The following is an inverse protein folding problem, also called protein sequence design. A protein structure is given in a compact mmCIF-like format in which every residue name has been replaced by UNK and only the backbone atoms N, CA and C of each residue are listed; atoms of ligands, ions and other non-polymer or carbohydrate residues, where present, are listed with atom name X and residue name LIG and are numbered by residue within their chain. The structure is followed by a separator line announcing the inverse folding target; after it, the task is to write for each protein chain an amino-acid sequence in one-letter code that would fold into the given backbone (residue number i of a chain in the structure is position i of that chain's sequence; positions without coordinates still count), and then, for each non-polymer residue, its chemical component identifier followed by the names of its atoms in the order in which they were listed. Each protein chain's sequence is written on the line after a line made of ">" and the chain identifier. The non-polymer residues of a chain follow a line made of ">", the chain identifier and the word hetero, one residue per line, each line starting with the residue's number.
data_IF_725590249031
#
_entry.id   IF_725590249031
#
_cell.length_a   1.000
_cell.length_b   1.000
_cell.length_c   1.000
_cell.angle_alpha   90.00
_cell.angle_beta   90.00
_cell.angle_gamma   90.00
#
_symmetry.space_group_name_H-M   'P 1'
#
loop_
_entity.id
_entity.type
_entity.pdbx_description
1 polymer ?
#
# COMPACT_ATOMS: atom_id res chain seq x y z
N UNK A 1 -23.76 7.56 -8.99
CA UNK A 1 -25.28 6.98 -8.27
C UNK A 1 -25.34 6.59 -6.68
N UNK A 2 -25.91 7.03 -6.00
CA UNK A 2 -25.55 6.82 -4.26
C UNK A 2 -26.44 5.19 -4.02
N UNK A 3 -25.69 4.45 -4.95
CA UNK A 3 -25.74 2.89 -4.65
C UNK A 3 -24.92 1.93 -5.70
N UNK A 4 -24.68 0.63 -5.29
CA UNK A 4 -24.11 -0.13 -5.88
C UNK A 4 -24.76 -1.14 -6.53
N UNK A 5 -25.31 -1.96 -7.24
CA UNK A 5 -26.23 -3.20 -7.43
C UNK A 5 -24.89 -4.01 -7.15
N UNK A 6 -25.43 -5.52 -6.25
CA UNK A 6 -24.92 -6.70 -6.45
C UNK A 6 -25.89 -7.83 -7.21
N UNK A 7 -25.24 -8.84 -7.61
CA UNK A 7 -25.74 -10.30 -7.56
C UNK A 7 -25.21 -11.37 -7.38
N UNK A 8 -25.66 -12.20 -6.57
CA UNK A 8 -24.49 -13.43 -6.26
C UNK A 8 -25.67 -14.55 -6.33
N UNK A 9 -24.92 -14.86 -7.22
CA UNK A 9 -25.45 -16.70 -7.61
C UNK A 9 -25.19 -17.96 -6.90
N UNK A 10 -25.96 -18.27 -6.27
CA UNK A 10 -26.29 -19.29 -5.17
C UNK A 10 -26.70 -20.98 -5.51
N UNK A 11 -26.47 -21.61 -5.23
CA UNK A 11 -27.19 -22.94 -5.21
C UNK A 11 -28.66 -23.21 -5.65
N UNK A 12 -29.53 -22.07 -4.83
CA UNK A 12 -31.21 -22.20 -5.27
C UNK A 12 -31.19 -20.80 -5.87
N UNK A 13 -30.77 -20.47 -6.51
CA UNK A 13 -30.92 -19.35 -7.38
C UNK A 13 -30.23 -17.94 -7.74
N UNK A 14 -30.43 -16.97 -8.57
CA UNK A 14 -29.70 -15.26 -8.14
C UNK A 14 -30.36 -15.03 -6.95
N UNK A 15 -29.38 -14.15 -6.50
CA UNK A 15 -29.68 -13.17 -5.37
C UNK A 15 -29.34 -11.99 -5.82
N UNK A 16 -30.40 -10.83 -6.13
CA UNK A 16 -30.39 -9.47 -6.35
C UNK A 16 -30.46 -8.13 -5.29
N UNK A 17 -29.61 -7.17 -5.60
CA UNK A 17 -29.69 -5.90 -4.69
C UNK A 17 -29.12 -5.00 -4.65
N UNK A 18 -29.24 -4.10 -3.64
CA UNK A 18 -28.57 -2.63 -3.78
C UNK A 18 -27.68 -2.57 -2.23
N UNK A 19 -27.03 -1.45 -2.27
CA UNK A 19 -26.01 -0.92 -1.60
C UNK A 19 -26.10 0.05 -1.20
N UNK A 20 -26.68 0.68 -0.68
CA UNK A 20 -26.67 2.19 -0.02
C UNK A 20 -25.78 2.88 0.10
N UNK A 21 -25.20 3.67 -0.89
CA UNK A 21 -24.05 4.77 -0.47
C UNK A 21 -24.16 6.23 0.44
N UNK A 22 -23.28 6.82 0.89
CA UNK A 22 -23.46 7.68 1.01
C UNK A 22 -21.59 8.74 1.52
N UNK A 23 -21.22 9.79 1.43
CA UNK A 23 -20.69 10.55 1.67
C UNK A 23 -20.59 10.85 3.20
N UNK A 24 -21.52 11.04 3.80
CA UNK A 24 -22.12 10.79 5.44
C UNK A 24 -21.58 9.18 6.27
N UNK A 25 -21.17 8.25 5.06
CA UNK A 25 -21.01 6.81 5.84
C UNK A 25 -19.50 6.93 7.18
N UNK A 26 -19.75 6.06 8.07
CA UNK A 26 -18.77 5.89 8.89
C UNK A 26 -17.66 5.50 8.51
N UNK A 27 -17.73 4.96 7.30
CA UNK A 27 -16.55 4.39 6.77
C UNK A 27 -16.03 5.50 5.87
N UNK A 28 -16.67 6.45 5.72
CA UNK A 28 -15.92 8.11 4.81
C UNK A 28 -14.71 8.18 6.18
N UNK A 29 -14.70 8.23 7.22
CA UNK A 29 -14.29 8.84 8.14
C UNK A 29 -12.70 8.24 7.78
N UNK A 30 -12.61 7.06 7.38
CA UNK A 30 -11.65 5.41 7.65
C UNK A 30 -11.02 5.89 5.73
N UNK A 31 -11.95 5.82 5.19
CA UNK A 31 -11.58 5.62 3.76
C UNK A 31 -11.73 7.19 2.93
N UNK A 32 -11.38 8.51 3.40
CA UNK A 32 -11.80 9.87 2.83
C UNK A 32 -13.26 9.69 2.37
N UNK A 33 -13.51 11.20 1.67
CA UNK A 33 -14.46 11.48 0.98
C UNK A 33 -14.86 10.64 -0.20
N UNK A 34 -15.28 9.32 0.07
CA UNK A 34 -15.90 8.55 -0.98
C UNK A 34 -17.63 8.34 -0.76
N UNK A 35 -17.90 8.21 -1.72
CA UNK A 35 -19.39 7.60 -1.56
C UNK A 35 -19.00 6.04 -0.69
N UNK A 36 -19.83 5.53 0.14
CA UNK A 36 -19.80 4.37 0.89
C UNK A 36 -20.62 3.61 1.42
N UNK A 37 -20.74 2.65 1.69
CA UNK A 37 -21.90 1.31 1.77
C UNK A 37 -22.24 2.53 3.88
N UNK A 38 -23.80 3.02 3.63
CA UNK A 38 -24.46 3.25 4.49
C UNK A 38 -24.52 2.52 6.14
N UNK A 39 -23.90 2.70 7.26
CA UNK A 39 -24.33 1.83 8.32
C UNK A 39 -25.03 0.82 8.19
N UNK A 40 -25.16 -0.43 8.49
CA UNK A 40 -26.57 -1.03 8.38
C UNK A 40 -26.54 -1.57 7.30
N UNK A 41 -26.02 -1.46 5.96
CA UNK A 41 -26.13 -2.47 4.98
C UNK A 41 -25.09 -3.55 4.57
N UNK A 42 -23.85 -3.41 5.34
CA UNK A 42 -23.48 -4.79 5.06
C UNK A 42 -23.87 -5.71 5.93
N UNK A 43 -25.02 -5.57 6.87
CA UNK A 43 -25.21 -6.28 8.47
C UNK A 43 -26.67 -6.94 7.53
N UNK A 44 -27.55 -6.25 6.75
CA UNK A 44 -28.79 -6.05 5.95
C UNK A 44 -28.45 -6.94 4.69
N UNK A 45 -26.98 -7.12 4.09
CA UNK A 45 -26.18 -8.04 3.18
C UNK A 45 -26.33 -9.12 3.96
N UNK A 46 -24.90 -9.72 5.07
CA UNK A 46 -25.26 -10.83 5.73
C UNK A 46 -26.67 -11.75 6.41
N UNK A 47 -27.05 -10.65 6.12
CA UNK A 47 -28.70 -11.05 6.72
C UNK A 47 -29.30 -11.97 5.88
N UNK A 48 -28.78 -11.50 4.10
CA UNK A 48 -29.76 -11.53 3.16
C UNK A 48 -28.90 -13.29 2.67
N UNK A 49 -27.92 -12.83 2.82
CA UNK A 49 -26.83 -13.93 2.37
C UNK A 49 -26.30 -15.37 3.60
N UNK A 50 -26.61 -15.23 4.33
CA UNK A 50 -26.73 -16.38 5.17
C UNK A 50 -27.54 -17.03 5.11
N UNK A 51 -26.55 -18.91 5.67
CA UNK A 51 -27.21 -20.33 5.06
C UNK A 51 -27.01 -20.70 3.75
N UNK A 52 -26.26 -19.66 2.39
CA UNK A 52 -26.59 -19.78 1.45
C UNK A 52 -25.29 -20.16 0.94
N UNK A 53 -25.31 -20.95 -0.11
CA UNK A 53 -23.84 -20.87 -0.70
C UNK A 53 -23.05 -20.20 -2.05
N UNK A 54 -22.77 -19.32 -1.81
CA UNK A 54 -22.17 -18.27 -2.85
C UNK A 54 -21.54 -19.12 -3.72
N UNK A 55 -21.76 -18.82 -4.94
CA UNK A 55 -20.72 -19.72 -5.94
C UNK A 55 -20.06 -18.23 -6.96
N UNK A 56 -20.92 -17.18 -7.53
CA UNK A 56 -20.22 -16.41 -8.00
C UNK A 56 -21.27 -15.41 -7.25
N UNK A 57 -20.10 -13.56 -7.14
CA UNK A 57 -20.53 -12.38 -6.91
C UNK A 57 -20.26 -11.22 -7.82
N UNK A 58 -21.63 -10.61 -7.92
CA UNK A 58 -21.22 -9.64 -9.31
C UNK A 58 -21.28 -8.23 -8.36
N UNK A 59 -20.55 -6.82 -8.61
CA UNK A 59 -20.88 -5.79 -8.24
C UNK A 59 -20.87 -5.07 -8.99
N UNK A 60 -22.09 -4.22 -9.29
CA UNK A 60 -22.50 -2.93 -10.49
C UNK A 60 -22.07 -1.85 -10.09
N UNK A 61 -21.25 -0.66 -10.44
CA UNK A 61 -21.38 0.46 -9.73
C UNK A 61 -19.88 1.34 -10.06
N UNK A 62 -19.87 2.40 -8.91
CA UNK A 62 -18.39 3.24 -9.27
C UNK A 62 -17.65 2.18 -8.40
N UNK A 63 -15.92 2.07 -8.52
CA UNK A 63 -15.17 1.10 -8.40
C UNK A 63 -14.78 1.39 -6.99
N UNK A 64 -14.72 2.58 -6.63
CA UNK A 64 -13.96 2.82 -5.23
C UNK A 64 -14.71 2.55 -4.12
N UNK A 65 -16.47 2.40 -4.80
CA UNK A 65 -17.57 2.41 -3.73
C UNK A 65 -17.51 0.78 -3.97
N UNK A 66 -16.84 -0.07 -4.71
CA UNK A 66 -17.25 -1.53 -4.73
C UNK A 66 -16.02 -1.75 -3.58
N UNK A 67 -15.09 -1.37 -3.18
CA UNK A 67 -13.98 -1.94 -2.10
C UNK A 67 -14.12 -2.76 -1.28
N UNK A 68 -14.91 -1.58 -0.56
CA UNK A 68 -15.86 -2.58 1.09
C UNK A 68 -16.63 -3.63 1.00
N UNK A 69 -17.56 -3.46 0.26
CA UNK A 69 -18.56 -4.78 -0.59
C UNK A 69 -17.52 -6.00 -1.00
N UNK A 70 -16.61 -5.90 -1.68
CA UNK A 70 -15.60 -6.25 -2.15
C UNK A 70 -14.71 -7.40 -1.31
N UNK A 71 -14.24 -6.70 -0.53
CA UNK A 71 -13.79 -6.90 0.77
C UNK A 71 -14.43 -8.26 1.92
N UNK A 72 -15.76 -7.93 2.10
CA UNK A 72 -16.45 -7.80 2.47
C UNK A 72 -17.14 -9.42 2.08
N UNK A 73 -17.55 -9.62 0.46
CA UNK A 73 -18.00 -10.89 0.04
C UNK A 73 -16.32 -11.46 0.33
N UNK A 74 -15.21 -11.23 0.04
CA UNK A 74 -13.80 -12.30 -0.07
C UNK A 74 -13.85 -12.44 1.52
N UNK A 75 -13.89 -12.41 2.42
CA UNK A 75 -13.34 -12.11 3.51
C UNK A 75 -14.69 -13.20 4.59
N UNK A 76 -15.99 -12.93 4.36
CA UNK A 76 -16.68 -13.94 5.02
C UNK A 76 -17.59 -14.90 3.93
N UNK A 77 -17.66 -14.43 3.10
CA UNK A 77 -19.17 -15.12 2.47
C UNK A 77 -18.19 -16.23 1.04
N UNK A 78 -17.14 -15.78 0.62
CA UNK A 78 -17.04 -16.58 -0.48
C UNK A 78 -15.90 -17.51 -0.22
N UNK A 79 -15.89 -18.91 -0.33
CA UNK A 79 -15.05 -19.82 -0.52
C UNK A 79 -14.08 -19.56 -1.11
N UNK A 80 -12.75 -19.91 -0.99
CA UNK A 80 -11.41 -19.95 -1.94
C UNK A 80 -11.47 -19.95 -3.15
N UNK A 81 -11.46 -19.23 -3.90
CA UNK A 81 -12.02 -19.65 -5.31
C UNK A 81 -13.25 -19.16 -6.23
N UNK A 82 -14.38 -18.64 -5.33
CA UNK A 82 -15.37 -18.24 -5.81
C UNK A 82 -15.01 -16.97 -6.44
N UNK A 83 -15.30 -16.75 -7.81
CA UNK A 83 -15.32 -16.09 -8.71
C UNK A 83 -16.05 -14.08 -8.15
N UNK A 84 -15.71 -13.33 -8.44
CA UNK A 84 -15.76 -11.97 -7.88
C UNK A 84 -15.56 -11.34 -9.23
N UNK A 85 -16.92 -10.68 -9.72
CA UNK A 85 -16.60 -9.98 -10.85
C UNK A 85 -17.20 -8.40 -10.58
N UNK A 86 -16.84 -7.12 -10.73
CA UNK A 86 -16.67 -6.22 -11.18
C UNK A 86 -17.83 -5.96 -12.43
N UNK A 87 -18.18 -4.80 -12.55
CA UNK A 87 -19.18 -3.93 -14.04
C UNK A 87 -19.35 -2.46 -13.26
N UNK A 88 -18.31 -1.76 -14.31
CA UNK A 88 -18.22 -0.53 -14.15
C UNK A 88 -19.10 0.23 -15.48
N UNK A 89 -19.71 1.30 -14.92
CA UNK A 89 -19.49 2.26 -16.11
C UNK A 89 -19.22 3.44 -15.86
N UNK A 90 -19.08 4.15 -17.62
CA UNK A 90 -18.19 5.22 -17.83
C UNK A 90 -18.73 6.49 -17.70
N UNK A 91 -19.84 6.48 -16.64
CA UNK A 91 -20.62 7.65 -16.81
C UNK A 91 -20.52 8.16 -15.08
N UNK A 92 -19.56 7.19 -14.39
CA UNK A 92 -19.13 7.29 -12.94
C UNK A 92 -17.65 7.96 -12.67
N UNK A 93 -17.05 8.91 -13.71
CA UNK A 93 -15.63 8.81 -13.58
C UNK A 93 -15.10 10.03 -12.57
N UNK A 94 -16.24 11.05 -12.97
CA UNK A 94 -15.31 11.47 -12.29
C UNK A 94 -15.09 12.26 -11.17
N UNK A 95 -13.37 11.84 -11.14
CA UNK A 95 -13.00 11.10 -9.66
C UNK A 95 -11.42 11.68 -9.93
N UNK A 96 -11.01 13.07 -9.39
CA UNK A 96 -9.53 13.85 -9.60
C UNK A 96 -9.13 13.47 -8.14
N UNK A 97 -9.75 12.70 -6.97
CA UNK A 97 -9.52 12.37 -5.71
C UNK A 97 -8.45 10.95 -5.80
N UNK A 98 -6.92 11.08 -5.69
CA UNK A 98 -6.15 10.01 -5.33
C UNK A 98 -6.40 8.73 -4.93
N UNK A 99 -7.28 9.38 -3.09
CA UNK A 99 -7.88 8.12 -2.49
C UNK A 99 -8.79 7.30 -3.23
N UNK A 100 -9.33 7.82 -3.95
CA UNK A 100 -10.62 7.17 -5.00
C UNK A 100 -9.54 6.29 -5.58
N UNK A 101 -8.81 6.90 -6.57
CA UNK A 101 -8.31 6.08 -7.68
C UNK A 101 -7.48 4.84 -6.85
N UNK A 102 -6.76 4.80 -5.12
CA UNK A 102 -6.37 3.96 -4.89
C UNK A 102 -7.51 2.60 -4.27
N UNK A 103 -8.76 3.33 -3.83
CA UNK A 103 -9.34 2.36 -3.51
C UNK A 103 -10.02 1.65 -4.84
N UNK A 104 -10.24 2.40 -6.36
CA UNK A 104 -10.49 1.57 -7.50
C UNK A 104 -9.41 0.30 -7.74
N UNK A 105 -8.27 0.71 -7.45
CA UNK A 105 -7.24 -0.30 -7.73
C UNK A 105 -7.05 -1.09 -7.16
N UNK A 106 -7.79 -0.99 -5.50
CA UNK A 106 -7.61 -2.38 -4.83
C UNK A 106 -8.79 -2.92 -5.08
N UNK A 107 -10.13 -2.62 -5.45
CA UNK A 107 -11.16 -3.38 -5.79
C UNK A 107 -11.00 -4.17 -7.09
N UNK A 108 -10.24 -3.62 -8.00
CA UNK A 108 -9.31 -4.33 -8.86
C UNK A 108 -9.15 -5.64 -8.72
N UNK A 109 -7.80 -5.51 -8.09
CA UNK A 109 -7.19 -6.33 -7.71
C UNK A 109 -8.22 -7.57 -6.51
N UNK A 110 -9.26 -7.20 -5.77
CA UNK A 110 -10.01 -7.96 -5.30
C UNK A 110 -11.33 -9.05 -6.26
N UNK A 111 -11.34 -8.44 -7.56
CA UNK A 111 -12.47 -9.01 -8.31
C UNK A 111 -11.09 -9.98 -9.52
N UNK A 112 -11.86 -11.38 -9.57
CA UNK A 112 -11.29 -11.94 -10.28
C UNK A 112 -11.44 -12.30 -11.96
N UNK A 113 -12.61 -10.91 -12.20
CA UNK A 113 -13.09 -10.15 -13.37
C UNK A 113 -13.63 -8.79 -13.46
N UNK A 114 -13.17 -7.73 -14.97
CA UNK A 114 -13.50 -6.86 -14.79
C UNK A 114 -13.83 -6.52 -15.75
N UNK A 115 -15.97 -6.00 -16.01
CA UNK A 115 -16.48 -5.53 -17.03
C UNK A 115 -16.40 -4.45 -17.02
N UNK A 116 -16.65 -3.42 -18.18
CA UNK A 116 -16.40 -2.15 -18.53
C UNK A 116 -17.05 -1.84 -19.94
N UNK A 117 -18.48 -0.86 -19.72
CA UNK A 117 -18.56 -0.17 -21.06
C UNK A 117 -17.74 0.56 -21.66
N UNK A 118 -16.98 1.00 -20.92
CA UNK A 118 -16.04 1.84 -22.30
C UNK A 118 -14.61 1.62 -21.63
N UNK A 119 -14.03 0.61 -21.56
CA UNK A 119 -12.50 0.27 -20.85
C UNK A 119 -11.41 1.37 -21.15
N UNK A 120 -11.82 1.74 -22.27
CA UNK A 120 -10.43 2.57 -22.88
C UNK A 120 -10.55 4.30 -21.89
N UNK A 121 -11.47 4.80 -22.06
CA UNK A 121 -11.75 5.61 -21.60
C UNK A 121 -11.47 5.24 -19.26
N UNK A 122 -12.43 4.41 -18.64
CA UNK A 122 -12.40 3.94 -17.68
C UNK A 122 -10.81 3.59 -17.16
N UNK A 123 -9.99 2.94 -17.74
CA UNK A 123 -8.69 3.04 -17.45
C UNK A 123 -7.99 3.87 -17.59
N UNK A 124 -8.09 4.76 -18.56
CA UNK A 124 -7.38 6.14 -18.82
C UNK A 124 -7.64 6.91 -17.53
N UNK A 125 -8.96 7.11 -16.93
CA UNK A 125 -9.31 7.95 -16.23
C UNK A 125 -8.82 7.96 -14.82
N UNK A 126 -8.63 6.00 -14.39
CA UNK A 126 -8.34 6.13 -13.13
C UNK A 126 -6.32 5.41 -13.13
N UNK A 127 -5.76 5.89 -14.23
CA UNK A 127 -4.45 5.55 -14.76
C UNK A 127 -4.24 3.82 -14.31
N UNK A 128 -4.93 3.18 -14.94
CA UNK A 128 -4.43 1.61 -14.90
C UNK A 128 -3.97 2.04 -16.74
N UNK A 129 -2.85 0.97 -16.92
CA UNK A 129 -2.38 0.55 -17.50
C UNK A 129 -2.85 -1.04 -18.26
N UNK A 130 -3.83 -1.42 -19.14
CA UNK A 130 -4.74 -2.24 -19.26
C UNK A 130 -3.86 -3.64 -19.59
N UNK A 131 -2.55 -3.15 -20.01
CA UNK A 131 -1.57 -4.04 -20.80
C UNK A 131 -0.37 -4.84 -19.09
N UNK A 132 -0.59 -4.12 -17.89
CA UNK A 132 -0.16 -4.26 -16.75
C UNK A 132 -0.92 -3.56 -16.12
N UNK A 133 -2.10 -4.66 -15.42
CA UNK A 133 -2.55 -4.67 -14.14
C UNK A 133 -2.14 -4.44 -12.81
N UNK A 134 -1.20 -4.02 -12.95
CA UNK A 134 -0.64 -4.10 -11.23
C UNK A 134 -0.04 -5.07 -11.04
N UNK A 135 1.30 -5.34 -10.71
CA UNK A 135 1.86 -6.78 -10.19
C UNK A 135 1.30 -6.90 -8.44
N UNK A 136 1.09 -7.86 -8.35
CA UNK A 136 0.73 -8.35 -6.72
C UNK A 136 1.34 -7.61 -5.69
N UNK A 137 2.11 -7.49 -5.44
CA UNK A 137 3.66 -6.45 -4.75
C UNK A 137 3.01 -4.60 -4.78
N UNK A 138 2.26 -4.44 -5.71
CA UNK A 138 2.05 -3.21 -5.77
C UNK A 138 0.50 -3.28 -4.99
N UNK A 139 -0.43 -4.42 -5.05
CA UNK A 139 -1.47 -4.85 -4.32
C UNK A 139 -1.15 -4.44 -2.68
N UNK A 140 -0.06 -5.41 -2.53
CA UNK A 140 0.35 -5.59 -0.97
C UNK A 140 0.59 -4.11 -0.36
N UNK A 141 1.57 -3.22 -1.31
CA UNK A 141 1.44 -1.86 -0.92
C UNK A 141 0.41 -1.31 -0.72
N UNK A 142 -0.77 -1.24 -1.86
CA UNK A 142 -1.67 -0.68 -1.82
C UNK A 142 -2.45 -1.22 -0.62
N UNK A 143 -2.19 -2.01 0.00
CA UNK A 143 -3.55 -2.88 0.80
C UNK A 143 -2.79 -1.90 2.68
N UNK A 144 -1.54 -2.62 2.84
CA UNK A 144 -0.88 -1.61 3.38
C UNK A 144 -1.19 0.01 3.86
N UNK A 145 -0.60 0.35 2.62
CA UNK A 145 -0.87 1.57 2.84
C UNK A 145 -2.49 2.20 2.91
N UNK A 146 -3.20 1.52 2.22
CA UNK A 146 -4.64 1.92 3.14
C UNK A 146 -5.25 1.04 4.55
N UNK A 147 -4.49 0.31 4.79
CA UNK A 147 -4.29 -0.53 6.25
C UNK A 147 -3.71 0.39 7.28
N UNK A 148 -2.61 1.31 6.72
CA UNK A 148 -2.04 2.54 7.42
C UNK A 148 -2.73 3.42 7.56
N UNK A 149 -3.71 3.61 6.59
CA UNK A 149 -4.68 4.78 6.54
C UNK A 149 -5.74 4.72 7.03
N UNK A 150 -5.91 3.16 7.43
CA UNK A 150 -7.04 3.17 8.12
C UNK A 150 -7.33 3.00 9.37
N UNK A 151 -6.54 2.85 10.32
CA UNK A 151 -6.62 3.26 11.73
C UNK A 151 -5.41 4.24 12.25
N UNK A 152 -5.44 5.68 12.77
CA UNK A 152 -4.60 6.59 12.98
C UNK A 152 -3.94 5.87 14.54
N UNK A 153 -4.89 5.15 15.30
CA UNK A 153 -4.41 4.33 16.50
C UNK A 153 -3.57 2.93 16.66
N UNK A 154 -3.72 2.79 15.14
CA UNK A 154 -2.77 1.53 14.74
C UNK A 154 -1.39 2.26 14.86
N UNK A 155 -1.24 3.18 14.57
CA UNK A 155 0.14 3.87 14.74
C UNK A 155 0.68 4.06 15.56
N UNK A 156 -0.18 4.19 16.78
CA UNK A 156 -0.02 4.14 18.30
C UNK A 156 0.08 2.84 19.12
N UNK A 157 -0.65 1.97 18.27
CA UNK A 157 -1.01 0.51 18.99
C UNK A 157 0.33 -0.34 18.57
N UNK A 158 0.92 -0.07 17.46
CA UNK A 158 2.47 -0.60 17.32
C UNK A 158 3.80 0.34 18.23
N UNK A 159 3.47 1.48 18.72
CA UNK A 159 4.45 2.13 19.40
C UNK A 159 5.34 1.38 20.23
N UNK A 160 5.25 -0.10 20.09
CA UNK A 160 6.62 -0.53 20.68
C UNK A 160 7.90 0.21 20.27
N UNK A 161 7.85 1.03 19.14
CA UNK A 161 8.74 0.99 18.23
C UNK A 161 8.69 2.41 17.53
N UNK A 162 9.38 3.13 18.32
CA UNK A 162 9.57 4.57 17.90
C UNK A 162 10.41 4.52 16.66
N UNK A 163 10.34 4.63 15.54
CA UNK A 163 10.75 4.39 13.75
C UNK A 163 11.96 6.03 13.93
N UNK A 164 11.37 7.10 14.44
CA UNK A 164 12.20 7.96 14.50
C UNK A 164 13.44 7.70 15.71
N UNK A 165 13.22 7.36 16.69
CA UNK A 165 14.61 6.86 17.52
C UNK A 165 15.21 5.67 16.70
N UNK A 166 14.96 4.66 15.88
CA UNK A 166 15.56 3.49 15.44
C UNK A 166 16.09 4.41 14.06
N UNK A 167 15.44 4.79 13.47
CA UNK A 167 16.37 6.03 12.22
C UNK A 167 17.70 6.83 13.22
N UNK A 168 17.51 7.56 14.37
CA UNK A 168 18.37 8.40 14.86
C UNK A 168 19.40 7.65 14.92
N UNK A 169 19.10 6.12 15.92
CA UNK A 169 20.39 5.08 16.13
C UNK A 169 20.99 4.38 14.91
N UNK A 170 20.49 4.22 13.97
CA UNK A 170 21.01 3.77 12.47
C UNK A 170 22.11 4.90 11.89
N UNK A 171 21.54 6.74 12.43
CA UNK A 171 22.37 7.86 11.52
C UNK A 171 23.66 7.97 12.35
N UNK A 172 23.24 7.63 13.82
CA UNK A 172 24.62 7.92 14.88
C UNK A 172 25.62 6.86 14.81
N UNK A 173 24.96 5.56 14.47
CA UNK A 173 26.04 4.31 13.79
C UNK A 173 26.56 4.91 12.74
N UNK A 174 25.89 5.45 11.77
CA UNK A 174 26.70 5.71 10.69
C UNK A 174 27.87 7.00 10.98
N UNK A 175 27.68 7.56 11.83
CA UNK A 175 28.36 8.55 12.39
C UNK A 175 29.90 8.34 13.29
N UNK A 176 29.68 6.72 13.89
CA UNK A 176 30.50 6.22 14.63
C UNK A 176 31.39 5.62 14.14
N UNK A 177 31.01 5.08 12.46
CA UNK A 177 31.76 4.27 11.70
C UNK A 177 32.25 4.69 10.88
N UNK A 178 32.32 6.72 10.75
CA UNK A 178 32.63 7.42 10.28
C UNK A 178 32.04 7.67 8.77
N UNK A 179 31.03 6.72 8.91
CA UNK A 179 30.27 7.50 7.43
C UNK A 179 29.33 8.88 7.33
N UNK A 180 29.91 9.52 6.73
CA UNK A 180 28.90 11.25 6.89
C UNK A 180 28.28 11.57 6.08
N UNK A 181 28.21 10.90 4.78
CA UNK A 181 27.13 11.03 3.44
C UNK A 181 26.37 9.75 3.24
N UNK A 182 25.36 9.85 3.81
CA UNK A 182 24.09 8.83 3.92
C UNK A 182 22.93 9.21 3.17
N UNK A 183 22.76 8.19 2.24
CA UNK A 183 21.35 7.75 1.66
C UNK A 183 20.81 7.39 2.13
N UNK A 184 19.30 7.66 2.06
CA UNK A 184 18.32 6.59 2.71
C UNK A 184 17.47 6.01 1.49
N UNK A 185 17.25 4.41 2.08
CA UNK A 185 16.51 3.90 1.13
C UNK A 185 15.07 4.07 1.22
N UNK A 186 14.31 3.79 0.30
CA UNK A 186 12.82 4.07 -0.15
C UNK A 186 12.56 5.32 0.16
N UNK A 187 11.64 5.65 -0.03
CA UNK A 187 10.69 7.24 0.30
C UNK A 187 8.99 6.48 0.76
N UNK A 188 8.74 5.81 1.37
CA UNK A 188 7.65 5.34 1.46
C UNK A 188 6.80 5.62 2.98
N UNK A 189 5.80 5.28 3.58
CA UNK A 189 5.29 5.88 4.63
C UNK A 189 5.94 5.62 6.04
N UNK A 190 7.18 4.79 6.39
CA UNK A 190 8.08 4.91 7.27
C UNK A 190 9.11 5.97 7.12
N UNK A 191 9.41 6.11 5.98
CA UNK A 191 10.93 7.52 5.58
C UNK A 191 9.85 8.76 5.49
N UNK A 192 7.97 8.88 5.33
CA UNK A 192 7.81 10.35 5.56
C UNK A 192 7.19 10.36 7.08
N UNK A 193 7.09 9.11 7.88
CA UNK A 193 6.74 9.24 9.33
C UNK A 193 7.66 9.87 10.10
N UNK A 194 9.24 9.51 10.13
CA UNK A 194 10.89 10.01 10.11
C UNK A 194 11.32 11.27 10.30
N UNK A 195 10.50 12.04 9.91
CA UNK A 195 10.71 13.74 9.43
C UNK A 195 11.70 13.90 10.46
N UNK A 196 11.73 14.14 12.06
CA UNK A 196 11.76 14.58 12.82
C UNK A 196 13.26 14.18 13.14
N UNK A 197 13.45 12.86 12.87
CA UNK A 197 14.91 12.67 12.56
C UNK A 197 15.68 13.20 11.81
N UNK A 198 15.65 13.73 10.49
CA UNK A 198 16.09 14.03 9.54
C UNK A 198 17.09 15.94 9.71
N UNK A 199 15.90 16.42 10.98
CA UNK A 199 16.27 17.66 11.34
C UNK A 199 17.27 18.20 11.62
N UNK A 200 18.02 17.14 12.92
CA UNK A 200 19.05 17.61 12.90
C UNK A 200 20.02 15.96 12.92
N UNK A 201 20.53 15.17 12.01
CA UNK A 201 21.22 14.17 11.51
C UNK A 201 22.65 14.40 12.05
N UNK A 202 23.22 13.60 12.93
CA UNK A 202 24.78 13.33 13.12
C UNK A 202 25.48 12.92 11.54
N UNK A 203 25.22 12.89 10.58
CA UNK A 203 25.51 13.00 9.47
C UNK A 203 24.62 13.60 7.98
N UNK A 204 25.67 13.84 7.19
CA UNK A 204 24.87 14.77 5.82
C UNK A 204 24.06 13.76 5.22
N UNK A 205 22.27 13.61 5.27
CA UNK A 205 21.86 12.87 4.57
C UNK A 205 21.61 13.67 3.25
N UNK A 206 21.98 12.70 2.25
CA UNK A 206 22.58 13.25 0.67
C UNK A 206 21.49 12.93 -0.10
N UNK A 207 20.62 11.95 -0.37
CA UNK A 207 19.52 11.75 -0.68
C UNK A 207 18.93 10.72 -0.17
N UNK A 208 17.28 10.84 -0.91
CA UNK A 208 16.33 9.36 -1.11
C UNK A 208 16.68 8.44 -1.98
N UNK A 209 16.53 7.28 -1.77
CA UNK A 209 16.64 6.51 -2.96
C UNK A 209 15.45 5.58 -3.16
N UNK A 210 14.51 5.73 -3.95
CA UNK A 210 13.26 4.82 -4.17
C UNK A 210 13.37 4.21 -5.37
N UNK A 211 12.88 3.06 -5.89
CA UNK A 211 12.88 2.29 -6.81
C UNK A 211 11.64 2.82 -7.69
N UNK A 212 10.78 3.76 -7.57
CA UNK A 212 9.00 4.28 -8.13
C UNK A 212 9.91 5.15 -9.27
N UNK A 213 9.64 4.76 -10.30
CA UNK A 213 10.69 5.95 -11.06
C UNK A 213 9.60 7.57 -11.32
N UNK A 214 8.12 7.27 -10.80
CA UNK A 214 7.62 8.40 -10.92
C UNK A 214 7.87 9.63 -10.02
N UNK A 215 8.76 8.96 -8.94
CA UNK A 215 9.24 9.97 -7.66
C UNK A 215 10.74 10.43 -7.99
N UNK A 216 11.21 9.73 -8.70
CA UNK A 216 12.38 10.50 -9.13
C UNK A 216 12.38 11.58 -9.79
N UNK A 217 13.62 12.25 -9.06
CA UNK A 217 13.75 13.74 -9.16
C UNK A 217 12.43 14.99 -8.51
N UNK A 218 11.68 14.33 -7.83
CA UNK A 218 10.87 15.04 -6.96
C UNK A 218 11.87 15.54 -5.68
N UNK A 219 11.07 15.65 -4.42
CA UNK A 219 11.90 15.96 -3.24
C UNK A 219 11.12 15.39 -1.23
N UNK A 220 11.87 14.74 -0.88
CA UNK A 220 11.10 14.81 0.16
C UNK A 220 11.90 14.92 1.75
N UNK A 221 11.28 15.85 2.29
CA UNK A 221 12.37 16.58 3.19
C UNK A 221 13.33 17.36 2.96
N UNK A 222 13.25 18.04 1.72
CA UNK A 222 14.23 18.70 1.31
C UNK A 222 15.55 17.97 0.20
N UNK A 223 15.26 16.75 0.57
CA UNK A 223 15.66 15.59 -0.17
C UNK A 223 15.92 15.38 -1.33
N UNK A 224 16.34 15.43 -2.52
CA UNK A 224 16.13 14.43 -3.89
C UNK A 224 15.85 13.35 -3.54
N UNK A 225 15.25 12.90 -4.52
CA UNK A 225 14.61 11.40 -4.60
C UNK A 225 15.12 11.05 -5.95
N UNK A 226 16.05 10.09 -5.79
CA UNK A 226 16.94 9.25 -6.73
C UNK A 226 16.90 7.68 -6.70
N UNK A 227 17.12 7.42 -8.35
CA UNK A 227 17.28 6.09 -8.37
C UNK A 227 18.53 5.14 -7.98
N UNK A 228 18.43 3.75 -7.68
CA UNK A 228 19.60 3.11 -6.92
C UNK A 228 20.81 3.55 -7.92
N UNK A 229 20.85 3.37 -9.12
CA UNK A 229 21.36 3.92 -10.07
C UNK A 229 22.53 5.08 -10.18
N UNK A 230 21.64 6.28 -10.20
CA UNK A 230 22.23 7.68 -9.73
C UNK A 230 22.27 7.73 -8.73
N UNK A 231 22.10 6.57 -7.67
CA UNK A 231 22.81 6.96 -6.22
C UNK A 231 24.13 6.56 -6.31
N UNK A 232 24.71 5.69 -6.95
CA UNK A 232 26.16 5.18 -7.23
C UNK A 232 26.93 6.19 -7.35
N UNK A 233 26.42 7.27 -7.97
CA UNK A 233 27.09 8.33 -8.60
C UNK A 233 27.54 9.66 -7.60
N UNK A 234 26.36 9.90 -6.56
CA UNK A 234 26.78 10.56 -5.48
C UNK A 234 28.29 10.18 -4.52
N UNK A 235 28.44 9.90 -4.32
CA UNK A 235 29.83 9.02 -3.59
C UNK A 235 29.81 8.82 -1.82
N UNK A 236 28.28 8.12 -1.87
CA UNK A 236 27.64 7.90 -0.44
C UNK A 236 28.97 7.26 0.61
N UNK A 237 28.90 7.41 1.30
CA UNK A 237 29.88 6.57 2.45
C UNK A 237 29.25 5.26 2.99
N UNK A 238 27.82 5.45 2.71
CA UNK A 238 26.96 4.36 3.88
C UNK A 238 25.57 4.51 3.36
N UNK A 239 24.22 3.88 3.09
CA UNK A 239 23.05 3.63 2.68
C UNK A 239 21.77 3.02 4.33
N UNK A 240 21.08 3.91 4.63
CA UNK A 240 19.91 2.77 5.20
C UNK A 240 18.78 2.42 4.98
N UNK A 241 18.35 1.16 5.11
CA UNK A 241 17.41 0.89 4.57
C UNK A 241 15.64 1.59 6.00
N UNK A 242 15.12 2.25 5.08
CA UNK A 242 13.92 3.34 5.54
C UNK A 242 12.52 1.96 5.51
N UNK A 243 12.72 0.91 5.47
CA UNK A 243 11.58 0.48 6.18
C UNK A 243 11.37 -0.46 6.89
N UNK A 244 10.11 -0.93 7.79
CA UNK A 244 9.90 -2.09 8.30
C UNK A 244 9.82 -3.41 7.87
N UNK A 245 8.52 -3.26 7.06
CA UNK A 245 7.52 -4.32 6.73
C UNK A 245 8.22 -4.85 5.14
N UNK A 246 9.17 -4.10 4.46
CA UNK A 246 9.72 -4.55 3.28
C UNK A 246 11.41 -4.62 3.76
N UNK A 247 11.62 -4.65 4.28
CA UNK A 247 13.48 -4.45 4.37
C UNK A 247 14.54 -5.63 4.32
N UNK A 248 14.06 -6.47 4.13
CA UNK A 248 14.53 -7.82 3.16
C UNK A 248 14.23 -7.81 1.82
N UNK A 249 13.05 -6.66 1.39
CA UNK A 249 12.81 -6.87 -0.01
C UNK A 249 13.59 -5.07 -0.27
N UNK A 250 13.90 -4.58 0.11
CA UNK A 250 14.87 -3.12 0.34
C UNK A 250 15.98 -3.56 0.24
N UNK A 251 17.01 -4.89 1.19
CA UNK A 251 18.15 -5.33 1.22
C UNK A 251 18.47 -5.90 -0.25
N UNK A 252 17.56 -6.70 -0.87
CA UNK A 252 17.49 -7.10 -2.01
C UNK A 252 18.03 -6.43 -2.75
N UNK A 253 17.22 -5.23 -2.98
CA UNK A 253 17.40 -4.74 -4.16
C UNK A 253 18.49 -3.43 -3.92
N UNK A 254 19.22 -3.25 -3.22
CA UNK A 254 20.02 -1.92 -2.73
C UNK A 254 21.10 -2.91 -2.87
N UNK A 255 21.32 -4.53 -3.61
CA UNK A 255 22.49 -5.10 -4.28
C UNK A 255 23.15 -3.74 -4.59
N UNK A 256 22.75 -3.49 -6.01
CA UNK A 256 23.12 -2.54 -6.81
C UNK A 256 24.74 -1.83 -6.08
N UNK A 257 24.17 -1.31 -5.05
CA UNK A 257 24.74 -0.08 -4.13
C UNK A 257 26.46 -0.86 -2.97
N UNK A 258 25.73 -2.50 -2.61
CA UNK A 258 26.57 -3.11 -1.98
C UNK A 258 27.80 -3.54 -3.12
N UNK A 259 27.38 -3.99 -3.91
CA UNK A 259 28.01 -4.15 -4.99
C UNK A 259 29.39 -3.25 -5.46
N UNK A 260 28.98 -1.89 -5.37
CA UNK A 260 29.85 -1.14 -5.48
C UNK A 260 30.60 -0.73 -4.34
N UNK A 261 30.40 -1.57 -3.13
CA UNK A 261 31.23 -1.47 -2.09
C UNK A 261 30.77 0.03 -1.11
N UNK A 262 29.42 0.19 -1.49
CA UNK A 262 28.73 0.96 -0.48
C UNK A 262 27.81 0.51 0.67
N UNK A 263 28.38 0.10 2.01
CA UNK A 263 27.90 -0.53 3.11
C UNK A 263 26.47 0.16 3.24
N UNK A 264 25.28 -0.63 3.30
CA UNK A 264 24.44 -0.66 3.53
C UNK A 264 23.48 -1.27 4.78
N UNK A 265 23.12 -0.53 5.55
CA UNK A 265 22.92 -0.67 7.15
C UNK A 265 21.54 -1.02 7.37
N UNK A 266 20.86 -2.06 8.21
CA UNK A 266 19.64 -2.17 7.91
C UNK A 266 18.77 -1.84 9.60
N UNK A 267 17.80 -1.04 9.64
CA UNK A 267 17.29 -0.54 10.90
C UNK A 267 16.68 -1.91 11.90
N UNK A 268 15.88 -2.86 11.33
CA UNK A 268 15.66 -3.77 11.92
C UNK A 268 15.90 -5.07 12.20
N UNK A 269 16.75 -5.43 10.90
CA UNK A 269 17.45 -6.19 10.82
C UNK A 269 18.66 -6.95 11.25
N UNK A 270 18.40 -7.36 12.78
CA UNK A 270 19.65 -7.49 13.44
C UNK A 270 19.09 -9.08 14.30
N UNK A 271 19.54 -10.09 13.30
CA UNK A 271 19.86 -11.58 14.10
C UNK A 271 20.53 -12.45 13.76
N UNK A 272 21.01 -12.31 12.51
CA UNK A 272 22.22 -13.50 11.98
C UNK A 272 23.23 -12.75 12.30
N UNK A 273 24.11 -11.54 12.24
CA UNK A 273 25.54 -11.21 12.64
C UNK A 273 25.76 -11.37 14.16
N UNK A 274 24.89 -11.50 15.16
CA UNK A 274 25.17 -11.53 16.15
C UNK A 274 25.29 -13.39 16.55
N UNK A 275 24.90 -13.92 15.75
CA UNK A 275 25.04 -15.50 15.61
C UNK A 275 26.40 -15.84 15.19
N UNK A 276 26.67 -15.77 14.35
CA UNK A 276 27.95 -15.73 13.63
C UNK A 276 29.59 -15.40 14.52
N UNK A 277 29.31 -13.80 15.52
CA UNK A 277 30.33 -13.89 16.38
C UNK A 277 30.54 -15.01 16.92
N UNK A 278 28.96 -15.75 17.94
CA UNK A 278 29.06 -16.15 18.78
C UNK A 278 29.47 -17.99 18.74
N UNK A 279 29.32 -17.88 17.20
CA UNK A 279 29.51 -19.31 16.87
C UNK A 279 30.87 -19.21 16.49
N UNK A 280 31.79 -18.33 16.07
CA UNK A 280 32.99 -17.95 15.67
C UNK A 280 34.09 -18.19 17.63
N UNK A 281 33.32 -17.83 17.97
CA UNK A 281 34.01 -18.51 19.97
C UNK A 281 33.38 -19.09 20.69
N UNK A 282 32.67 -19.72 20.12
CA UNK A 282 32.44 -21.78 20.50
C UNK A 282 32.70 -22.71 20.02
#
# INVERSE_FOLDING_TARGET
>A
MNQLRYTCQTDVGPIEGTIALSTDSPWCALLGNMHLPIAGTLEQLDATLSGKHIRSVRIAGHPASALLPLLWFRSIWCAQGTPTEIQWSADELDSDCAQQQSAARLACLLADRIECDQPERVWSSWGFDPGSPGIAEESFDLLINLVDLWDPDLRLANLGEDWSESMRKALARCAIDGHYRVGIYGAGTHTRGVGDAFMQPPVEICCIIDDDARRIGETLWGFPIVSPQQAVGLELDAVVLSANSIEDLLWQRASVLREQGIPTIRIYGQNESNKELIDAHT
#
